data_IF_046390570180
#
_entry.id   IF_046390570180
#
_cell.length_a   1.000
_cell.length_b   1.000
_cell.length_c   1.000
_cell.angle_alpha   90.00
_cell.angle_beta   90.00
_cell.angle_gamma   90.00
#
_symmetry.space_group_name_H-M   'P 1'
#
loop_
_entity.id
_entity.type
_entity.pdbx_description
1 polymer ?
#
# COMPACT_ATOMS: atom_id res chain seq x y z
N UNK A 1 -49.43 31.98 12.88
CA UNK A 1 -48.72 33.16 14.14
C UNK A 1 -46.95 32.01 14.64
N UNK A 2 -46.71 30.92 13.74
CA UNK A 2 -45.86 30.29 14.16
C UNK A 2 -45.03 30.62 13.19
N UNK A 3 -45.61 30.81 12.05
CA UNK A 3 -44.34 30.70 11.03
C UNK A 3 -43.69 31.96 10.44
N UNK A 4 -44.51 32.73 10.91
CA UNK A 4 -44.02 34.57 11.18
C UNK A 4 -42.40 34.82 12.27
N UNK A 5 -43.07 33.98 13.31
CA UNK A 5 -41.54 33.90 14.53
C UNK A 5 -40.58 33.03 13.80
N UNK A 6 -40.98 32.09 13.02
CA UNK A 6 -39.62 31.31 12.25
C UNK A 6 -38.89 32.02 11.27
N UNK A 7 -39.68 32.73 10.53
CA UNK A 7 -38.97 33.60 9.52
C UNK A 7 -37.99 34.71 10.03
N UNK A 8 -38.53 35.46 10.88
CA UNK A 8 -37.97 36.38 11.44
C UNK A 8 -36.94 36.01 12.50
N UNK A 9 -36.72 34.84 12.90
CA UNK A 9 -35.57 34.29 13.09
C UNK A 9 -34.76 33.85 12.34
N UNK A 10 -34.61 33.39 11.10
CA UNK A 10 -33.99 33.34 9.93
C UNK A 10 -33.55 34.14 9.51
N UNK A 11 -34.37 35.45 9.43
CA UNK A 11 -33.45 36.98 9.17
C UNK A 11 -32.76 37.27 9.74
N UNK A 12 -32.79 37.16 11.44
CA UNK A 12 -32.16 37.61 12.39
C UNK A 12 -30.56 36.72 12.65
N UNK A 13 -30.90 35.43 12.29
CA UNK A 13 -29.41 34.99 11.57
C UNK A 13 -28.65 35.50 10.44
N UNK A 14 -29.53 35.50 9.61
CA UNK A 14 -28.60 36.06 8.29
C UNK A 14 -28.43 37.63 8.25
N UNK A 15 -28.76 38.40 9.19
CA UNK A 15 -28.00 39.46 9.20
C UNK A 15 -27.11 39.33 10.67
N UNK A 16 -27.16 39.29 11.24
CA UNK A 16 -25.90 38.45 12.41
C UNK A 16 -24.74 37.77 11.53
N UNK A 17 -24.85 36.65 10.37
CA UNK A 17 -23.75 36.11 9.41
C UNK A 17 -23.42 37.70 8.65
N UNK A 18 -24.23 38.54 8.18
CA UNK A 18 -24.00 39.41 7.41
C UNK A 18 -23.13 40.38 7.97
N UNK A 19 -23.30 41.01 9.63
CA UNK A 19 -22.29 41.58 10.27
C UNK A 19 -21.30 40.84 10.33
N UNK A 20 -21.31 39.27 10.85
CA UNK A 20 -19.63 38.77 11.09
C UNK A 20 -18.62 39.32 9.82
N UNK A 21 -19.27 39.23 8.69
CA UNK A 21 -18.42 38.76 7.39
C UNK A 21 -18.67 40.33 6.80
N UNK A 22 -19.37 41.65 7.55
CA UNK A 22 -19.00 43.01 7.29
C UNK A 22 -17.86 43.18 7.86
N UNK A 23 -18.05 43.17 8.95
CA UNK A 23 -16.38 43.48 9.75
C UNK A 23 -15.04 43.09 8.92
N UNK A 24 -14.90 42.15 7.98
CA UNK A 24 -13.99 41.85 7.20
C UNK A 24 -13.45 42.58 6.32
N UNK A 25 -14.12 43.84 5.79
CA UNK A 25 -14.29 44.85 4.68
C UNK A 25 -14.35 45.71 5.50
N UNK A 26 -12.72 46.57 5.62
CA UNK A 26 -11.88 47.84 6.33
C UNK A 26 -10.67 47.91 6.78
N UNK A 27 -10.02 47.97 5.39
CA UNK A 27 -8.52 48.91 5.69
C UNK A 27 -7.56 48.29 5.55
N UNK A 28 -6.18 48.89 5.34
CA UNK A 28 -4.66 47.81 4.18
C UNK A 28 -3.97 48.05 5.31
N UNK A 29 -3.67 46.72 5.57
CA UNK A 29 -1.84 46.26 5.42
C UNK A 29 -2.17 44.76 5.47
N UNK A 30 -0.86 44.07 4.80
CA UNK A 30 -0.27 42.77 5.03
C UNK A 30 0.13 42.38 6.24
N UNK A 31 -0.61 41.91 7.20
CA UNK A 31 -0.46 41.35 8.40
C UNK A 31 -0.38 39.80 8.12
N UNK A 32 0.63 38.92 8.32
CA UNK A 32 0.64 37.98 7.78
C UNK A 32 -0.38 36.91 8.38
N UNK A 33 -1.01 36.18 7.21
CA UNK A 33 -2.70 35.00 7.54
C UNK A 33 -1.58 34.55 8.62
N UNK A 34 -2.46 34.39 10.17
CA UNK A 34 -2.20 34.12 11.14
C UNK A 34 -2.59 32.49 10.37
N UNK A 35 -1.94 31.50 10.91
CA UNK A 35 -2.76 29.84 10.24
C UNK A 35 -3.43 30.02 11.38
N UNK A 36 -5.19 29.37 11.29
CA UNK A 36 -5.97 29.60 12.39
C UNK A 36 -5.60 28.12 12.93
N UNK A 37 -4.71 28.16 14.23
CA UNK A 37 -4.36 27.26 14.88
C UNK A 37 -5.42 25.88 15.10
N UNK A 38 -6.65 26.29 15.39
CA UNK A 38 -7.84 25.86 15.63
C UNK A 38 -8.69 24.85 14.03
N UNK A 39 -8.39 25.15 12.94
CA UNK A 39 -8.49 24.57 11.59
C UNK A 39 -7.58 23.62 11.13
N UNK A 40 -5.88 24.02 11.76
CA UNK A 40 -4.88 22.73 11.45
C UNK A 40 -5.41 21.75 12.45
N UNK A 41 -5.56 21.65 13.93
CA UNK A 41 -5.88 20.83 14.56
C UNK A 41 -6.71 19.99 14.00
N UNK A 42 -7.93 20.59 13.32
CA UNK A 42 -9.13 19.84 12.85
C UNK A 42 -8.43 19.20 12.03
N UNK A 43 -7.88 19.59 10.52
CA UNK A 43 -7.04 18.95 9.75
C UNK A 43 -6.29 17.95 10.29
N UNK A 44 -5.08 18.02 11.17
CA UNK A 44 -4.17 16.80 11.86
C UNK A 44 -5.37 15.44 11.93
N UNK A 45 -6.81 16.17 12.64
CA UNK A 45 -7.38 14.65 13.30
C UNK A 45 -8.00 14.13 12.01
N UNK A 46 -8.59 14.51 10.90
CA UNK A 46 -8.91 14.07 9.87
C UNK A 46 -7.95 13.50 8.83
N UNK A 47 -6.39 14.42 8.82
CA UNK A 47 -5.79 13.11 8.25
C UNK A 47 -4.92 12.35 8.95
N UNK A 48 -4.57 12.16 10.18
CA UNK A 48 -4.77 10.62 10.94
C UNK A 48 -5.98 9.88 10.55
N UNK A 49 -6.95 9.82 10.60
CA UNK A 49 -7.59 8.71 10.04
C UNK A 49 -7.63 8.02 8.70
N UNK A 50 -6.49 9.14 7.95
CA UNK A 50 -6.02 7.95 6.46
C UNK A 50 -4.73 7.85 6.81
N UNK A 51 -3.62 8.19 7.76
CA UNK A 51 -2.47 7.49 7.96
C UNK A 51 -2.66 5.74 7.69
N UNK A 52 -3.24 5.00 8.12
CA UNK A 52 -2.82 3.84 8.46
C UNK A 52 -3.22 3.44 6.37
N UNK A 53 -4.20 4.22 5.27
CA UNK A 53 -4.65 3.77 4.34
C UNK A 53 -3.14 4.39 3.57
N UNK A 54 -2.84 5.47 4.21
CA UNK A 54 -1.39 5.48 3.32
C UNK A 54 -0.66 5.08 3.05
N UNK A 55 0.05 4.44 4.15
CA UNK A 55 1.12 3.47 4.34
C UNK A 55 0.41 2.17 3.95
N UNK A 56 -0.43 1.37 4.14
CA UNK A 56 -0.68 0.93 2.51
C UNK A 56 -0.91 0.71 1.48
N UNK A 57 -0.97 1.88 0.86
CA UNK A 57 -1.15 2.49 -0.56
C UNK A 57 0.54 2.33 -1.00
N UNK A 58 1.34 2.72 0.18
CA UNK A 58 2.74 3.30 0.05
C UNK A 58 3.22 1.52 -0.15
N UNK A 59 2.89 0.73 0.91
CA UNK A 59 3.58 -0.57 0.84
C UNK A 59 2.81 -1.05 -0.92
N UNK A 60 1.55 -1.01 -1.30
CA UNK A 60 1.16 -1.64 -1.84
C UNK A 60 1.86 -1.19 -3.10
N UNK A 61 2.00 0.14 -3.73
CA UNK A 61 2.90 0.85 -4.77
C UNK A 61 4.51 -0.68 -5.08
N UNK A 62 5.18 -0.37 -3.35
CA UNK A 62 6.06 -1.14 -2.88
C UNK A 62 6.04 -2.56 -4.02
N UNK A 63 4.84 -2.93 -3.73
CA UNK A 63 4.73 -4.67 -3.62
C UNK A 63 4.55 -4.78 -5.23
N UNK A 64 3.97 -3.43 -6.13
CA UNK A 64 3.55 -3.19 -7.30
C UNK A 64 5.11 -3.69 -8.50
N UNK A 65 6.02 -2.79 -7.80
CA UNK A 65 7.24 -2.40 -8.43
C UNK A 65 8.01 -3.52 -8.30
N UNK A 66 7.97 -4.39 -7.12
CA UNK A 66 9.03 -5.21 -6.84
C UNK A 66 7.78 -6.86 -7.58
N UNK A 67 6.98 -6.61 -8.25
CA UNK A 67 6.50 -7.99 -8.72
C UNK A 67 6.27 -7.80 -10.13
N UNK A 68 7.19 -6.41 -10.52
CA UNK A 68 7.19 -6.16 -12.11
C UNK A 68 8.78 -6.66 -12.22
N UNK A 69 9.81 -6.13 -11.12
CA UNK A 69 11.15 -6.86 -11.53
C UNK A 69 10.90 -7.94 -11.35
N UNK A 70 10.14 -8.71 -10.09
CA UNK A 70 9.98 -10.34 -10.49
C UNK A 70 9.65 -10.74 -11.79
N UNK A 71 8.82 -10.42 -12.75
CA UNK A 71 8.20 -10.58 -13.76
C UNK A 71 9.59 -10.46 -14.70
N UNK A 72 10.39 -9.76 -15.09
CA UNK A 72 11.07 -8.71 -16.03
C UNK A 72 12.65 -9.66 -16.00
N UNK A 73 13.10 -9.41 -14.59
CA UNK A 73 14.09 -9.96 -14.49
C UNK A 73 14.26 -11.80 -14.82
N UNK A 74 14.80 -12.27 -15.22
CA UNK A 74 15.70 -13.55 -14.80
C UNK A 74 15.84 -13.67 -13.93
N UNK A 75 15.69 -15.45 -13.00
CA UNK A 75 15.41 -15.67 -11.66
C UNK A 75 16.83 -15.27 -10.82
N UNK A 76 17.89 -15.50 -11.27
CA UNK A 76 19.23 -15.36 -10.95
C UNK A 76 19.76 -14.23 -10.72
N UNK A 77 18.73 -13.07 -10.95
CA UNK A 77 19.04 -11.46 -11.46
C UNK A 77 18.15 -10.96 -10.22
N UNK A 78 16.93 -11.44 -10.09
CA UNK A 78 15.79 -10.60 -9.34
C UNK A 78 16.44 -10.33 -8.28
N UNK A 79 17.28 -11.10 -7.09
CA UNK A 79 17.52 -10.70 -5.64
C UNK A 79 18.55 -8.99 -6.14
N UNK A 80 19.66 -9.38 -7.17
CA UNK A 80 20.42 -8.01 -7.49
C UNK A 80 19.37 -6.74 -7.52
N UNK A 81 18.41 -6.98 -8.27
CA UNK A 81 17.64 -5.75 -9.39
C UNK A 81 16.67 -5.69 -7.63
N UNK A 82 16.18 -6.51 -7.00
CA UNK A 82 15.28 -5.88 -5.78
C UNK A 82 16.04 -5.04 -4.59
N UNK A 83 17.44 -5.62 -4.62
CA UNK A 83 18.43 -4.83 -3.44
C UNK A 83 18.74 -3.79 -4.39
N UNK A 84 19.24 -3.18 -5.85
CA UNK A 84 19.43 -1.89 -6.44
C UNK A 84 18.18 -1.14 -6.40
N UNK A 85 16.96 -1.59 -6.40
CA UNK A 85 16.07 -0.55 -6.90
C UNK A 85 15.49 -0.21 -4.78
N UNK A 86 15.90 -0.79 -4.26
CA UNK A 86 15.15 -0.84 -2.78
C UNK A 86 16.30 -1.09 -2.12
N UNK A 87 17.48 -0.26 -1.72
CA UNK A 87 18.71 -0.08 -1.30
C UNK A 87 18.78 -0.06 0.11
N UNK A 88 17.19 1.09 0.55
CA UNK A 88 17.02 1.16 1.80
C UNK A 88 15.97 0.50 2.85
N UNK A 89 15.69 -0.72 2.10
CA UNK A 89 15.09 -1.67 2.75
C UNK A 89 15.52 -2.24 3.68
N UNK A 90 15.19 -3.00 4.91
CA UNK A 90 15.82 -3.56 5.56
C UNK A 90 15.79 -5.37 5.34
N UNK A 91 14.88 -5.49 4.27
CA UNK A 91 14.33 -7.06 3.91
C UNK A 91 15.61 -7.95 3.33
N UNK A 92 16.28 -8.58 3.37
CA UNK A 92 17.29 -9.74 3.11
C UNK A 92 16.26 -10.31 1.57
N UNK A 93 16.43 -10.01 0.28
CA UNK A 93 15.66 -10.25 -0.65
C UNK A 93 16.10 -11.68 -1.19
N UNK A 94 17.53 -11.91 -0.73
CA UNK A 94 18.04 -13.20 -1.31
C UNK A 94 17.35 -14.49 -0.24
N UNK A 95 17.30 -14.40 1.21
CA UNK A 95 16.88 -14.62 2.14
C UNK A 95 14.97 -15.55 1.22
N UNK A 96 14.68 -14.23 1.35
CA UNK A 96 13.16 -14.37 1.14
C UNK A 96 12.55 -15.11 0.02
N UNK A 97 13.19 -14.63 -1.20
CA UNK A 97 13.45 -15.65 -2.55
C UNK A 97 13.12 -17.10 -2.18
N UNK A 98 14.43 -17.37 -1.23
CA UNK A 98 15.17 -19.02 -0.97
C UNK A 98 13.79 -19.33 -0.11
N UNK A 99 13.10 -18.34 0.94
CA UNK A 99 12.01 -19.01 1.74
C UNK A 99 11.13 -19.55 1.22
N UNK A 100 10.69 -18.72 -0.09
CA UNK A 100 9.31 -18.45 -1.05
C UNK A 100 9.41 -19.91 -1.54
N UNK A 101 10.64 -20.28 -2.00
CA UNK A 101 10.67 -21.30 -3.19
C UNK A 101 10.82 -22.47 -2.08
N UNK A 102 11.61 -22.37 -1.17
CA UNK A 102 11.19 -23.89 -0.08
C UNK A 102 10.06 -24.02 0.08
N UNK A 103 9.19 -23.13 0.74
CA UNK A 103 7.96 -23.01 1.42
C UNK A 103 7.08 -24.15 -0.03
N UNK A 104 7.05 -23.06 -1.19
CA UNK A 104 6.50 -23.75 -2.45
C UNK A 104 6.55 -24.97 -2.92
N UNK A 105 8.25 -25.44 -2.98
CA UNK A 105 8.78 -27.11 -2.91
C UNK A 105 8.03 -28.03 -2.03
N UNK A 106 7.67 -27.35 -0.96
CA UNK A 106 7.54 -28.54 0.51
C UNK A 106 5.91 -28.64 0.02
N UNK A 107 5.51 -27.54 0.43
CA UNK A 107 3.60 -27.84 -0.83
C UNK A 107 4.02 -28.87 -1.88
N UNK A 108 4.17 -28.66 -2.60
CA UNK A 108 4.38 -29.60 -3.92
C UNK A 108 4.46 -31.24 -3.31
N UNK A 109 5.42 -31.20 -1.99
CA UNK A 109 5.96 -32.28 -2.04
C UNK A 109 5.19 -32.95 -0.89
N UNK A 110 5.37 -32.26 -0.07
CA UNK A 110 4.51 -32.81 1.46
C UNK A 110 2.82 -32.95 1.40
N UNK A 111 2.13 -31.72 0.45
CA UNK A 111 1.00 -31.91 0.38
C UNK A 111 0.10 -32.08 -0.83
N UNK A 112 0.80 -31.79 -1.72
CA UNK A 112 -0.04 -32.45 -3.17
C UNK A 112 1.07 -33.99 -3.42
N UNK A 113 2.19 -34.03 -2.92
CA UNK A 113 2.64 -35.43 -3.11
C UNK A 113 2.89 -35.49 -4.75
N UNK A 114 2.94 -34.41 -5.40
CA UNK A 114 3.42 -34.45 -7.40
C UNK A 114 4.71 -34.39 -7.60
N UNK A 115 5.68 -34.12 -6.19
CA UNK A 115 7.16 -33.90 -6.61
C UNK A 115 7.88 -34.97 -5.89
N UNK A 116 9.33 -35.30 -5.91
CA UNK A 116 10.18 -36.12 -5.05
C UNK A 116 10.50 -35.54 -3.87
N UNK A 117 11.03 -35.88 -2.79
CA UNK A 117 11.62 -35.20 -1.61
C UNK A 117 12.72 -34.80 -2.03
N UNK A 118 13.27 -35.69 -2.48
CA UNK A 118 15.13 -35.68 -3.38
C UNK A 118 14.91 -34.09 -4.05
N UNK A 119 14.31 -33.30 -4.79
CA UNK A 119 14.12 -32.14 -5.18
C UNK A 119 13.96 -31.08 -4.14
N UNK A 120 13.28 -31.22 -3.06
CA UNK A 120 13.11 -30.48 -2.09
C UNK A 120 14.63 -30.34 -1.40
N UNK A 121 15.22 -31.45 -1.30
CA UNK A 121 16.60 -31.79 -0.42
C UNK A 121 17.42 -30.83 -1.44
N UNK A 122 17.62 -31.25 -2.54
CA UNK A 122 18.79 -30.41 -3.32
C UNK A 122 18.47 -28.81 -3.37
N UNK A 123 16.95 -28.19 -3.14
CA UNK A 123 16.79 -26.86 -3.54
C UNK A 123 17.36 -26.47 -1.91
N UNK A 124 16.96 -27.07 -1.36
CA UNK A 124 18.02 -26.74 0.43
C UNK A 124 19.26 -26.40 0.10
N UNK A 125 19.85 -27.05 -0.67
CA UNK A 125 21.55 -26.92 -0.78
C UNK A 125 21.88 -26.14 -1.75
N UNK A 126 20.85 -25.53 -2.34
CA UNK A 126 21.45 -24.69 -3.60
C UNK A 126 21.21 -23.38 -3.02
N UNK A 127 22.15 -22.60 -3.43
CA UNK A 127 21.92 -21.15 -3.74
C UNK A 127 20.61 -21.01 -4.50
N UNK A 128 20.07 -19.87 -4.83
CA UNK A 128 18.57 -19.73 -5.34
C UNK A 128 18.78 -19.89 -6.64
N UNK A 129 19.73 -18.53 -7.33
CA UNK A 129 20.30 -18.34 -8.54
C UNK A 129 20.57 -19.31 -9.27
N UNK A 130 20.68 -20.08 -8.96
CA UNK A 130 21.44 -21.41 -9.27
C UNK A 130 20.41 -23.12 -9.53
N UNK A 131 19.74 -23.04 -8.71
CA UNK A 131 18.28 -23.71 -8.63
C UNK A 131 18.19 -24.24 -9.91
N UNK A 132 17.37 -23.87 -10.59
CA UNK A 132 17.14 -23.67 -11.79
C UNK A 132 18.45 -24.66 -12.73
N UNK A 133 19.49 -24.65 -12.81
CA UNK A 133 20.51 -25.15 -13.31
C UNK A 133 20.57 -26.62 -12.55
N UNK A 134 20.86 -26.41 -11.41
CA UNK A 134 21.05 -28.24 -10.74
C UNK A 134 19.59 -28.82 -10.55
N UNK A 135 18.75 -28.61 -10.74
CA UNK A 135 17.25 -29.21 -11.02
C UNK A 135 17.17 -29.71 -12.06
N UNK A 136 17.14 -28.82 -13.12
CA UNK A 136 17.23 -29.25 -14.92
C UNK A 136 18.45 -30.42 -14.76
N UNK A 137 19.69 -30.07 -14.58
CA UNK A 137 20.89 -31.32 -14.66
C UNK A 137 20.63 -32.76 -13.88
N UNK A 138 19.79 -32.63 -12.74
CA UNK A 138 19.42 -33.42 -12.17
C UNK A 138 18.29 -34.35 -12.14
N UNK A 139 17.43 -33.52 -13.15
CA UNK A 139 16.20 -34.08 -13.48
C UNK A 139 16.07 -33.99 -14.88
N UNK A 140 16.41 -34.30 -16.22
CA UNK A 140 16.21 -34.33 -17.28
C UNK A 140 14.94 -34.38 -18.10
N UNK A 141 14.27 -35.46 -17.27
CA UNK A 141 13.65 -36.17 -17.75
C UNK A 141 12.17 -35.58 -16.79
N UNK A 142 12.15 -34.18 -16.37
CA UNK A 142 10.91 -33.81 -15.91
C UNK A 142 10.16 -32.77 -17.02
N UNK A 143 8.53 -33.33 -16.73
CA UNK A 143 8.01 -33.51 -17.60
C UNK A 143 7.07 -31.82 -17.21
N UNK A 144 7.89 -31.21 -16.52
CA UNK A 144 7.76 -29.45 -16.11
C UNK A 144 8.96 -28.48 -16.73
N UNK A 145 8.74 -27.19 -16.22
CA UNK A 145 9.34 -26.42 -16.28
C UNK A 145 9.69 -25.58 -15.47
N UNK A 146 10.99 -26.25 -14.64
CA UNK A 146 11.46 -25.84 -13.10
C UNK A 146 11.48 -24.16 -13.37
N UNK A 147 12.28 -23.27 -14.26
CA UNK A 147 11.91 -21.95 -14.10
C UNK A 147 10.18 -21.11 -13.86
N UNK A 148 9.63 -21.90 -15.05
CA UNK A 148 8.09 -21.39 -14.92
C UNK A 148 7.71 -21.58 -12.86
N UNK A 149 7.57 -22.84 -12.78
CA UNK A 149 7.44 -23.43 -11.75
C UNK A 149 7.50 -22.55 -10.57
N UNK A 150 9.21 -22.10 -10.28
CA UNK A 150 9.77 -21.48 -9.42
C UNK A 150 9.24 -20.09 -9.43
N UNK A 151 9.13 -19.45 -10.75
CA UNK A 151 8.52 -18.03 -11.01
C UNK A 151 6.87 -17.68 -10.42
N UNK A 152 6.30 -18.63 -11.05
CA UNK A 152 4.76 -19.19 -10.34
C UNK A 152 4.65 -19.03 -8.99
N UNK A 153 5.60 -19.40 -8.19
CA UNK A 153 5.71 -19.30 -7.16
C UNK A 153 5.97 -17.69 -5.90
N UNK A 154 6.92 -17.21 -6.57
CA UNK A 154 7.35 -15.94 -6.48
C UNK A 154 5.90 -14.53 -7.05
N UNK A 155 5.70 -14.78 -7.94
CA UNK A 155 4.85 -14.24 -8.73
C UNK A 155 3.38 -14.50 -7.74
N UNK A 156 3.02 -15.44 -7.13
CA UNK A 156 1.88 -16.31 -6.83
C UNK A 156 2.03 -14.94 -5.00
N UNK A 157 3.43 -15.32 -4.31
CA UNK A 157 3.79 -14.72 -3.30
C UNK A 157 3.18 -13.15 -3.30
N UNK A 158 3.74 -12.72 -4.37
CA UNK A 158 3.82 -11.14 -4.55
C UNK A 158 2.46 -10.54 -5.09
N UNK A 159 1.65 -11.91 -5.35
CA UNK A 159 0.07 -11.26 -5.92
C UNK A 159 -0.68 -11.40 -4.39
N UNK A 160 -0.35 -12.26 -4.18
CA UNK A 160 -1.37 -12.49 -2.66
C UNK A 160 -0.97 -11.30 -1.91
N UNK A 161 0.64 -10.31 -1.56
CA UNK A 161 0.82 -9.38 -0.81
C UNK A 161 0.04 -8.47 -1.32
N UNK A 162 -0.36 -7.92 -2.33
CA UNK A 162 -0.64 -6.86 -3.43
C UNK A 162 -2.55 -6.84 -2.84
N UNK A 163 -2.71 -8.49 -3.18
CA UNK A 163 -4.50 -8.70 -2.22
C UNK A 163 -4.83 -8.34 -1.30
N UNK A 164 -3.41 -8.70 -0.15
CA UNK A 164 -3.77 -8.20 1.43
C UNK A 164 -4.02 -6.78 1.36
N UNK A 165 -3.11 -6.49 1.04
CA UNK A 165 -2.87 -4.70 0.75
C UNK A 165 -4.00 -3.87 0.38
N UNK A 166 -4.65 -4.37 -1.03
CA UNK A 166 -5.72 -3.79 -1.48
C UNK A 166 -7.01 -3.62 -0.49
N UNK A 167 -7.36 -5.16 0.20
CA UNK A 167 -7.93 -5.27 1.24
C UNK A 167 -8.13 -4.49 2.31
N UNK A 168 -7.18 -4.49 2.75
CA UNK A 168 -6.95 -3.43 4.25
C UNK A 168 -7.25 -1.74 3.86
N UNK A 169 -6.73 -1.36 2.66
CA UNK A 169 -7.42 -0.52 1.93
C UNK A 169 -8.56 -0.21 2.49
N UNK A 170 -8.91 -1.13 1.67
CA UNK A 170 -10.16 -0.81 1.28
C UNK A 170 -11.48 -0.77 2.22
N UNK A 171 -10.99 -1.65 4.06
CA UNK A 171 -11.75 -1.82 5.24
C UNK A 171 -10.76 -0.41 5.76
N UNK A 172 -9.85 0.78 5.23
CA UNK A 172 -9.69 1.88 6.18
C UNK A 172 -10.64 2.66 5.61
N UNK A 173 -11.05 2.80 4.66
CA UNK A 173 -12.17 3.34 2.95
C UNK A 173 -13.20 3.25 4.02
N UNK A 174 -13.49 2.14 4.19
CA UNK A 174 -14.93 2.12 4.82
C UNK A 174 -14.72 2.04 6.20
N UNK A 175 -14.17 1.90 7.34
CA UNK A 175 -13.95 2.74 8.71
C UNK A 175 -14.07 4.21 8.51
N UNK A 176 -13.06 4.88 7.48
CA UNK A 176 -13.64 6.21 7.36
C UNK A 176 -15.09 7.13 6.69
N UNK A 177 -15.66 6.19 6.22
CA UNK A 177 -17.35 6.19 5.96
C UNK A 177 -17.92 5.83 7.00
N UNK A 178 -17.90 5.21 7.70
CA UNK A 178 -18.64 5.41 8.65
C UNK A 178 -18.95 6.37 9.48
N UNK A 179 -17.78 7.26 9.43
CA UNK A 179 -17.68 8.83 10.14
C UNK A 179 -18.44 9.36 9.69
N UNK A 180 -18.96 9.37 8.68
CA UNK A 180 -19.84 10.33 8.02
C UNK A 180 -19.10 11.03 6.66
N UNK A 181 -17.74 10.92 6.79
CA UNK A 181 -16.84 11.58 5.95
C UNK A 181 -16.05 10.98 4.15
N UNK A 182 -16.26 11.62 3.47
CA UNK A 182 -16.13 10.75 2.21
C UNK A 182 -14.60 10.23 2.20
N UNK A 183 -13.63 9.38 1.60
CA UNK A 183 -12.34 9.00 2.14
C UNK A 183 -11.70 9.70 0.87
N UNK A 184 -12.20 10.36 0.10
CA UNK A 184 -11.34 11.31 -1.01
C UNK A 184 -11.17 12.48 -0.38
N UNK A 185 -12.00 13.33 0.69
CA UNK A 185 -11.75 14.32 1.21
C UNK A 185 -10.65 14.24 2.33
N UNK A 186 -11.26 12.61 3.13
CA UNK A 186 -9.98 12.67 4.05
C UNK A 186 -8.41 12.67 3.46
N UNK A 187 -8.67 11.97 2.68
CA UNK A 187 -7.01 11.34 1.24
C UNK A 187 -6.58 12.98 0.78
N UNK A 188 -7.07 13.98 1.04
CA UNK A 188 -6.93 15.61 0.31
C UNK A 188 -6.52 15.89 1.48
N UNK A 189 -7.07 15.80 2.65
CA UNK A 189 -6.85 16.69 4.19
C UNK A 189 -5.38 16.13 4.43
N UNK A 190 -5.19 14.95 4.21
CA UNK A 190 -4.20 14.44 4.70
C UNK A 190 -3.08 14.65 3.74
N UNK A 191 -3.10 14.91 2.37
CA UNK A 191 -1.98 15.43 1.72
C UNK A 191 -1.74 16.46 1.48
N UNK A 192 -2.49 17.55 2.15
CA UNK A 192 -2.46 18.72 2.59
C UNK A 192 -1.70 18.87 4.04
N UNK A 193 -2.31 18.08 4.41
CA UNK A 193 -1.91 18.65 6.01
C UNK A 193 -0.10 18.17 6.08
N UNK A 194 0.30 17.22 5.17
CA UNK A 194 1.56 16.60 4.85
C UNK A 194 2.59 16.99 3.91
N UNK A 195 1.37 18.15 3.40
CA UNK A 195 2.64 18.38 1.83
C UNK A 195 2.53 18.16 0.84
N UNK A 196 2.37 17.02 0.55
CA UNK A 196 2.32 16.56 -0.55
C UNK A 196 1.55 17.43 -1.62
N UNK A 197 0.26 17.89 -1.51
CA UNK A 197 -0.01 18.25 -2.61
C UNK A 197 -0.49 19.95 -2.26
N UNK A 198 -0.06 20.59 -2.84
CA UNK A 198 -0.63 22.27 -2.72
C UNK A 198 -2.09 22.82 -3.00
#
# INVERSE_FOLDING_TARGET
>A
MAEKKEKLYLELQMEELKAAHAEEAGEENPAPKKKNEARNAKNAEIAKMYEDAAEYEEDLKGFEEELEIVNANALKDIAASLIQKFPNEERDYAQELRTILETGWTHLVDVERTHPKEQLALIKETEFGDVVEKLSAAYPDYNGDFEADIRNFLVKRWENLIAIKKEHIKQELAEIKTTGLKPKYVKRVYEQFHGIVK
#
